data_IF_228539612001
#
_entry.id   IF_228539612001
#
_cell.length_a   1.000
_cell.length_b   1.000
_cell.length_c   1.000
_cell.angle_alpha   90.00
_cell.angle_beta   90.00
_cell.angle_gamma   90.00
#
_symmetry.space_group_name_H-M   'P 1'
#
loop_
_entity.id
_entity.type
_entity.pdbx_description
1 polymer ?
#
# COMPACT_ATOMS: atom_id res chain seq x y z
N UNK A 1 44.35 46.53 -14.49
CA UNK A 1 43.58 47.63 -14.22
C UNK A 1 42.16 47.11 -15.12
N UNK A 2 41.32 46.45 -14.08
CA UNK A 2 39.92 46.17 -14.85
C UNK A 2 39.10 47.33 -15.64
N UNK A 3 38.33 47.15 -16.54
CA UNK A 3 37.49 48.70 -17.11
C UNK A 3 36.15 48.09 -15.87
N UNK A 4 35.75 48.92 -15.25
CA UNK A 4 34.48 49.37 -14.88
C UNK A 4 33.05 48.90 -16.06
N UNK A 5 32.43 47.43 -15.69
CA UNK A 5 31.17 47.48 -16.30
C UNK A 5 29.98 47.46 -15.40
N UNK A 6 29.09 48.66 -16.26
CA UNK A 6 27.50 48.59 -15.19
C UNK A 6 26.60 47.55 -15.83
N UNK A 7 25.64 47.78 -15.47
CA UNK A 7 24.30 46.76 -15.84
C UNK A 7 24.48 45.60 -14.27
N UNK A 8 23.61 45.35 -13.03
CA UNK A 8 21.97 45.38 -13.24
C UNK A 8 22.05 45.09 -12.03
N UNK A 9 21.44 46.37 -11.75
CA UNK A 9 20.27 46.20 -10.54
C UNK A 9 18.47 46.58 -10.86
N UNK A 10 18.78 45.04 -12.08
CA UNK A 10 17.57 45.13 -12.65
C UNK A 10 16.54 44.20 -11.83
N UNK A 11 15.35 45.02 -11.10
CA UNK A 11 14.37 44.65 -11.02
C UNK A 11 13.51 46.00 -10.10
N UNK A 12 13.44 46.95 -9.96
CA UNK A 12 12.91 48.20 -9.60
C UNK A 12 11.33 48.35 -10.18
N UNK A 13 11.07 47.84 -11.08
CA UNK A 13 10.19 48.68 -12.20
C UNK A 13 9.39 47.37 -12.75
N UNK A 14 9.97 46.02 -13.29
CA UNK A 14 9.56 44.87 -14.17
C UNK A 14 9.17 43.81 -13.31
N UNK A 15 8.46 42.98 -13.97
CA UNK A 15 8.86 41.12 -12.87
C UNK A 15 7.93 41.09 -14.15
N UNK A 16 8.82 39.16 -14.42
CA UNK A 16 7.97 38.33 -15.39
C UNK A 16 6.80 37.87 -14.23
N UNK A 17 5.59 37.96 -14.96
CA UNK A 17 4.45 37.00 -14.92
C UNK A 17 4.63 35.55 -15.80
N UNK A 18 4.57 34.60 -14.56
CA UNK A 18 3.97 33.27 -15.18
C UNK A 18 3.31 32.77 -15.07
N UNK A 19 2.33 32.83 -15.50
CA UNK A 19 0.87 31.69 -15.37
C UNK A 19 1.31 30.08 -14.72
N UNK A 20 1.00 29.72 -13.76
CA UNK A 20 0.96 28.35 -13.38
C UNK A 20 -0.05 27.44 -13.23
N UNK A 21 -0.88 27.10 -14.22
CA UNK A 21 -2.36 26.15 -14.28
C UNK A 21 -1.99 25.17 -13.44
N UNK A 22 -0.73 24.32 -13.07
CA UNK A 22 -0.44 23.49 -12.34
C UNK A 22 -0.61 23.72 -10.70
N UNK A 23 -0.20 24.93 -10.60
CA UNK A 23 -0.19 25.43 -9.34
C UNK A 23 -1.86 25.78 -9.18
N UNK A 24 -2.31 26.37 -9.72
CA UNK A 24 -3.58 26.97 -9.51
C UNK A 24 -4.74 26.20 -9.52
N UNK A 25 -5.00 24.68 -10.48
CA UNK A 25 -5.26 24.08 -10.18
C UNK A 25 -4.99 23.16 -9.08
N UNK A 26 -4.00 22.85 -8.83
CA UNK A 26 -3.47 22.03 -7.52
C UNK A 26 -4.49 22.57 -6.32
N UNK A 27 -4.34 24.46 -6.40
CA UNK A 27 -4.98 24.76 -4.92
C UNK A 27 -6.20 24.70 -5.23
N UNK A 28 -6.48 24.94 -6.06
CA UNK A 28 -8.79 24.79 -6.44
C UNK A 28 -8.77 23.03 -6.33
N UNK A 29 -8.60 22.14 -6.40
CA UNK A 29 -8.45 20.86 -5.89
C UNK A 29 -8.21 20.82 -4.54
N UNK A 30 -7.46 21.50 -3.93
CA UNK A 30 -7.16 21.74 -2.12
C UNK A 30 -8.53 22.00 -1.39
N UNK A 31 -8.70 23.49 -1.98
CA UNK A 31 -9.51 23.73 -1.45
C UNK A 31 -11.20 23.52 -1.67
N UNK A 32 -11.31 22.81 -2.71
CA UNK A 32 -12.68 21.95 -2.79
C UNK A 32 -12.83 20.86 -2.07
N UNK A 33 -11.51 20.07 -1.94
CA UNK A 33 -11.79 18.75 -1.26
C UNK A 33 -11.92 18.88 0.54
N UNK A 34 -11.29 20.39 0.84
CA UNK A 34 -11.61 20.61 2.05
C UNK A 34 -12.70 21.22 2.76
N UNK A 35 -13.59 21.53 1.88
CA UNK A 35 -15.15 22.13 2.23
C UNK A 35 -15.79 20.46 1.98
N UNK A 36 -15.09 19.19 2.19
CA UNK A 36 -16.62 18.29 1.88
C UNK A 36 -16.18 17.68 3.54
N UNK A 37 -17.22 16.96 3.48
CA UNK A 37 -17.37 16.22 4.49
C UNK A 37 -16.49 14.84 4.58
N UNK A 38 -16.23 14.30 5.41
CA UNK A 38 -15.35 13.23 5.33
C UNK A 38 -15.96 11.93 6.12
N UNK A 39 -16.64 11.12 5.14
CA UNK A 39 -17.39 9.77 4.86
C UNK A 39 -16.15 8.75 6.02
N UNK A 40 -17.11 7.92 6.64
CA UNK A 40 -16.38 6.16 6.82
C UNK A 40 -15.91 5.36 5.65
N UNK A 41 -14.23 4.93 6.09
CA UNK A 41 -14.17 3.70 4.77
C UNK A 41 -14.84 2.87 5.45
N UNK A 42 -16.13 2.54 4.51
CA UNK A 42 -17.15 1.47 4.75
C UNK A 42 -17.69 0.96 3.44
N UNK A 43 -17.67 -0.68 3.14
CA UNK A 43 -18.41 -0.57 2.23
C UNK A 43 -19.86 0.17 1.44
N UNK A 44 -20.61 0.47 2.59
CA UNK A 44 -21.81 1.31 2.70
C UNK A 44 -21.67 2.91 2.11
N UNK A 45 -20.89 3.53 2.87
CA UNK A 45 -20.30 5.04 2.21
C UNK A 45 -19.52 5.15 0.36
N UNK A 46 -18.64 3.64 0.37
CA UNK A 46 -18.31 3.17 -0.54
C UNK A 46 -19.58 3.32 -1.86
N UNK A 47 -20.45 2.08 -1.41
CA UNK A 47 -21.70 2.01 -2.08
C UNK A 47 -22.04 3.26 -2.60
N UNK A 48 -22.66 4.21 -2.10
CA UNK A 48 -22.71 5.43 -2.49
C UNK A 48 -22.46 6.20 -3.27
N UNK A 49 -20.79 6.01 -4.02
CA UNK A 49 -20.20 6.55 -4.73
C UNK A 49 -20.30 6.22 -6.25
N UNK A 50 -20.40 7.36 -6.97
CA UNK A 50 -20.18 7.12 -8.66
C UNK A 50 -19.36 6.15 -9.23
N UNK A 51 -19.47 5.42 -9.80
CA UNK A 51 -18.31 4.66 -11.05
C UNK A 51 -17.42 5.93 -12.12
N UNK A 52 -17.09 6.23 -11.45
CA UNK A 52 -15.83 7.28 -12.12
C UNK A 52 -14.76 7.23 -11.31
N UNK A 53 -14.00 7.95 -12.52
CA UNK A 53 -12.44 8.38 -12.08
C UNK A 53 -12.36 9.71 -11.32
N UNK A 54 -11.28 10.12 -10.51
CA UNK A 54 -10.84 10.97 -9.58
C UNK A 54 -9.88 11.18 -8.35
N UNK A 55 -9.86 11.84 -7.35
CA UNK A 55 -8.87 12.11 -6.58
C UNK A 55 -9.71 11.53 -5.44
N UNK A 56 -8.84 11.14 -3.91
CA UNK A 56 -9.35 11.32 -2.82
C UNK A 56 -8.38 10.65 -1.56
N UNK A 57 -8.04 11.12 -0.53
CA UNK A 57 -8.24 11.72 0.63
C UNK A 57 -8.61 10.75 1.16
N UNK A 58 -7.53 9.71 1.93
CA UNK A 58 -7.61 9.30 3.50
C UNK A 58 -7.45 9.82 4.66
N UNK A 59 -8.04 10.07 5.70
CA UNK A 59 -8.10 10.41 6.97
C UNK A 59 -8.03 9.59 7.96
N UNK A 60 -6.59 9.57 8.94
CA UNK A 60 -6.40 8.19 10.10
C UNK A 60 -6.77 9.34 11.61
N UNK A 61 -7.97 8.98 12.27
CA UNK A 61 -7.87 9.85 13.28
C UNK A 61 -8.20 11.23 13.24
N UNK A 62 -8.70 11.95 12.01
CA UNK A 62 -8.96 13.10 11.35
C UNK A 62 -7.91 13.53 10.65
N UNK A 63 -6.71 12.67 10.82
CA UNK A 63 -5.27 13.67 10.51
C UNK A 63 -5.50 13.11 8.77
N UNK A 64 -4.97 14.03 7.60
CA UNK A 64 -4.73 13.90 6.88
C UNK A 64 -3.51 12.66 6.28
N UNK A 65 -3.68 11.41 5.71
CA UNK A 65 -2.57 10.89 5.85
C UNK A 65 -2.08 10.40 4.40
N UNK A 66 -3.27 9.92 3.60
CA UNK A 66 -3.17 10.33 2.19
C UNK A 66 -3.84 10.43 0.84
N UNK A 67 -3.05 10.85 -0.03
CA UNK A 67 -3.81 11.21 -1.49
C UNK A 67 -3.45 10.28 -2.67
N UNK A 68 -4.65 10.11 -3.15
CA UNK A 68 -4.36 9.28 -4.50
C UNK A 68 -5.56 9.39 -5.25
N UNK A 69 -5.26 9.19 -6.39
CA UNK A 69 -5.97 8.76 -7.56
C UNK A 69 -6.37 7.52 -8.23
N UNK A 70 -7.72 7.45 -8.72
CA UNK A 70 -8.36 6.29 -9.52
C UNK A 70 -8.54 7.12 -11.35
N UNK A 71 -8.48 5.90 -12.02
CA UNK A 71 -8.57 6.20 -12.91
C UNK A 71 -9.99 6.46 -13.97
N UNK A 72 -10.06 5.15 -13.69
CA UNK A 72 -11.82 4.76 -13.65
C UNK A 72 -12.84 4.52 -12.85
N UNK A 73 -11.96 4.10 -11.97
CA UNK A 73 -12.88 4.01 -10.30
C UNK A 73 -12.83 4.37 -9.02
N UNK A 74 -13.29 5.10 -8.54
CA UNK A 74 -13.00 5.39 -6.61
C UNK A 74 -13.25 4.70 -5.97
N UNK A 75 -14.55 4.21 -6.22
CA UNK A 75 -14.99 2.98 -5.45
C UNK A 75 -14.69 1.79 -5.62
N UNK A 76 -13.62 1.50 -6.39
CA UNK A 76 -12.87 0.00 -6.54
C UNK A 76 -11.28 0.52 -6.09
N UNK A 77 -10.91 1.58 -5.97
CA UNK A 77 -10.04 1.93 -5.23
C UNK A 77 -9.87 2.29 -3.81
N UNK A 78 -10.37 3.01 -3.95
CA UNK A 78 -10.94 3.05 -2.03
C UNK A 78 -11.40 1.32 -1.34
N UNK A 79 -12.70 0.63 -2.32
CA UNK A 79 -12.45 -1.05 -1.70
C UNK A 79 -11.31 -1.90 -1.48
N UNK A 80 -10.24 -1.23 -2.30
CA UNK A 80 -8.63 -1.92 -2.53
C UNK A 80 -8.24 -1.24 -1.06
N UNK A 81 -8.35 -0.06 -0.73
CA UNK A 81 -7.73 0.49 0.20
C UNK A 81 -8.15 -0.09 1.87
N UNK A 82 -9.92 -0.03 1.76
CA UNK A 82 -10.59 -0.85 2.87
C UNK A 82 -10.48 -2.31 2.89
N UNK A 83 -9.78 -3.23 2.28
CA UNK A 83 -9.41 -4.19 1.99
C UNK A 83 -8.15 -4.55 2.72
N UNK A 84 -7.22 -3.82 2.37
CA UNK A 84 -5.70 -3.64 2.89
C UNK A 84 -5.82 -3.50 4.31
N UNK A 85 -6.67 -2.29 4.78
CA UNK A 85 -6.48 -1.84 6.25
C UNK A 85 -7.36 -2.77 6.58
N UNK A 86 -8.37 -3.49 6.44
CA UNK A 86 -9.13 -4.66 7.03
C UNK A 86 -7.82 -5.35 7.86
N UNK A 87 -6.72 -5.86 6.55
CA UNK A 87 -6.18 -7.27 7.29
C UNK A 87 -4.89 -6.41 7.75
N UNK A 88 -4.89 -5.56 8.41
CA UNK A 88 -4.14 -4.49 9.86
C UNK A 88 -3.89 -4.75 10.61
N UNK A 89 -2.71 -4.99 11.64
CA UNK A 89 -2.87 -4.33 12.94
C UNK A 89 -2.28 -3.34 13.19
N UNK A 90 -3.06 -2.60 14.57
CA UNK A 90 -2.80 -1.32 14.96
C UNK A 90 -3.44 0.00 14.19
N UNK A 91 -4.76 -0.15 13.50
CA UNK A 91 -4.92 0.26 12.41
C UNK A 91 -6.85 0.06 12.76
N UNK A 92 -7.29 0.93 13.64
CA UNK A 92 -9.14 0.46 13.41
C UNK A 92 -9.56 1.04 12.39
N UNK A 93 -10.12 -0.13 11.49
CA UNK A 93 -11.03 0.41 10.37
C UNK A 93 -11.61 1.90 10.65
N UNK A 94 -12.50 1.76 12.08
CA UNK A 94 -13.69 2.88 12.40
C UNK A 94 -12.40 4.28 12.71
N UNK A 95 -11.09 4.06 12.58
CA UNK A 95 -10.65 5.45 12.69
C UNK A 95 -10.04 5.93 11.42
N UNK A 96 -10.55 5.48 10.36
CA UNK A 96 -10.63 5.87 8.75
C UNK A 96 -11.26 6.50 8.38
N UNK A 97 -11.63 7.43 7.47
CA UNK A 97 -12.39 8.32 6.90
C UNK A 97 -11.89 8.84 5.57
N UNK A 98 -12.34 9.51 4.56
CA UNK A 98 -12.19 9.73 3.02
C UNK A 98 -13.14 10.70 2.92
N UNK A 99 -12.07 11.45 1.79
CA UNK A 99 -13.13 12.31 1.13
C UNK A 99 -12.62 12.33 -0.60
N UNK A 100 -13.76 13.00 -1.09
CA UNK A 100 -12.88 12.26 -2.80
C UNK A 100 -13.58 13.06 -3.83
N UNK A 101 -13.42 13.87 -4.94
CA UNK A 101 -13.42 14.68 -5.82
C UNK A 101 -13.36 13.80 -7.33
N UNK A 102 -14.12 13.99 -8.19
CA UNK A 102 -14.57 13.85 -9.70
C UNK A 102 -13.99 14.43 -10.37
N UNK A 103 -13.01 13.88 -11.06
CA UNK A 103 -11.95 14.31 -12.29
C UNK A 103 -12.69 14.25 -13.76
N UNK A 104 -12.66 15.22 -14.60
CA UNK A 104 -12.75 14.71 -16.00
C UNK A 104 -11.92 13.99 -16.51
N UNK A 105 -11.89 13.09 -17.49
CA UNK A 105 -11.15 12.44 -18.11
C UNK A 105 -9.85 13.49 -18.88
N UNK A 106 -10.04 14.44 -19.30
CA UNK A 106 -9.33 15.52 -19.75
C UNK A 106 -8.00 15.93 -18.38
N UNK A 107 -8.53 15.80 -17.83
CA UNK A 107 -7.18 16.14 -16.57
C UNK A 107 -7.07 15.08 -15.98
N UNK A 108 -7.29 13.75 -16.08
CA UNK A 108 -6.62 13.11 -15.55
C UNK A 108 -5.14 13.01 -16.01
N UNK A 109 -4.57 13.62 -17.19
CA UNK A 109 -3.50 13.56 -17.35
C UNK A 109 -2.80 14.26 -17.23
N UNK A 110 -3.19 15.45 -16.26
CA UNK A 110 -2.60 16.23 -15.35
C UNK A 110 -1.81 16.25 -14.38
N UNK A 111 -2.15 14.83 -13.47
CA UNK A 111 -1.67 14.36 -12.44
C UNK A 111 -1.72 15.03 -10.98
N UNK A 112 -3.29 15.30 -11.17
CA UNK A 112 -3.95 15.61 -9.68
C UNK A 112 -3.66 15.48 -8.51
N UNK A 113 -3.17 13.85 -8.35
CA UNK A 113 -2.30 14.12 -7.57
C UNK A 113 -1.19 14.09 -7.22
N UNK A 114 -0.35 14.40 -7.84
CA UNK A 114 0.97 14.67 -7.49
C UNK A 114 0.70 16.93 -7.35
N UNK A 115 0.28 16.70 -8.18
CA UNK A 115 -0.39 18.19 -6.89
C UNK A 115 -0.71 18.56 -5.99
N UNK A 116 -1.66 17.61 -5.42
CA UNK A 116 -1.91 17.47 -4.23
C UNK A 116 -0.57 17.42 -3.15
N UNK A 117 0.07 16.05 -3.94
CA UNK A 117 0.78 16.15 -2.95
C UNK A 117 2.34 17.24 -2.84
N UNK A 118 2.32 18.06 -4.17
CA UNK A 118 3.56 19.36 -3.67
C UNK A 118 2.73 19.98 -2.97
N UNK A 119 1.14 20.17 -3.10
CA UNK A 119 0.92 21.36 -2.09
C UNK A 119 1.05 21.15 -0.55
N UNK A 120 0.87 19.83 -0.49
CA UNK A 120 0.73 19.98 0.65
C UNK A 120 2.14 19.49 1.53
N UNK A 121 3.12 19.19 0.69
CA UNK A 121 4.50 18.83 1.37
C UNK A 121 5.13 20.15 1.83
N UNK A 122 4.35 21.10 1.80
CA UNK A 122 5.07 21.90 2.43
C UNK A 122 4.28 22.59 3.76
N UNK A 123 3.20 21.70 4.43
CA UNK A 123 2.81 21.51 5.39
C UNK A 123 2.92 20.45 6.15
N UNK A 124 3.91 19.93 6.77
CA UNK A 124 4.55 19.15 7.15
C UNK A 124 3.66 17.24 7.50
N UNK A 125 3.35 17.52 5.98
CA UNK A 125 3.31 16.19 4.91
C UNK A 125 2.23 15.02 5.07
N UNK A 126 2.07 14.26 3.97
CA UNK A 126 1.09 13.12 3.77
C UNK A 126 1.66 11.73 4.41
N UNK A 127 1.89 11.43 5.26
CA UNK A 127 2.66 10.44 6.16
C UNK A 127 2.46 9.17 4.90
N UNK A 128 1.74 8.51 4.56
CA UNK A 128 1.64 7.49 3.92
C UNK A 128 1.92 7.60 2.37
N UNK A 129 2.06 8.62 1.52
CA UNK A 129 2.30 8.88 0.49
C UNK A 129 4.04 8.05 -0.11
N UNK A 130 4.78 8.67 0.81
CA UNK A 130 5.88 8.16 0.55
C UNK A 130 6.51 6.76 1.07
N UNK A 131 5.69 5.98 2.16
CA UNK A 131 5.67 5.25 3.44
C UNK A 131 5.99 3.84 2.87
N UNK A 132 5.21 3.74 1.79
CA UNK A 132 4.58 2.58 1.16
C UNK A 132 3.15 1.86 0.89
N UNK A 133 2.75 2.41 1.69
CA UNK A 133 1.14 2.46 1.34
C UNK A 133 0.83 2.38 0.28
N UNK A 134 1.04 3.22 -0.46
CA UNK A 134 0.06 3.38 -2.22
C UNK A 134 1.01 1.70 -3.13
N UNK A 135 1.97 1.09 -2.69
CA UNK A 135 2.93 0.44 -3.24
C UNK A 135 1.85 -0.98 -3.45
N UNK A 136 2.35 -1.47 -4.68
CA UNK A 136 1.49 -2.87 -5.36
C UNK A 136 2.60 -3.77 -5.10
N UNK A 137 2.60 -5.18 -5.07
CA UNK A 137 3.00 -5.84 -4.60
C UNK A 137 4.50 -6.22 -5.64
N UNK A 138 6.26 -6.02 -4.28
CA UNK A 138 7.40 -5.29 -4.74
C UNK A 138 7.74 -6.84 -6.04
N UNK A 139 6.97 -7.99 -5.97
CA UNK A 139 7.96 -8.92 -6.50
C UNK A 139 8.88 -9.59 -5.59
N UNK A 140 9.59 -10.71 -5.78
CA UNK A 140 10.11 -11.64 -5.56
C UNK A 140 11.65 -11.20 -5.15
N UNK A 141 12.05 -10.22 -6.11
CA UNK A 141 13.55 -9.68 -5.78
C UNK A 141 13.23 -8.62 -4.44
N UNK A 142 12.61 -8.36 -3.95
CA UNK A 142 12.29 -7.22 -3.04
C UNK A 142 11.96 -8.21 -1.77
N UNK A 143 11.47 -9.59 -1.49
CA UNK A 143 11.53 -10.15 -0.49
C UNK A 143 12.55 -10.23 0.69
N UNK A 144 14.12 -10.07 -0.17
CA UNK A 144 14.94 -10.18 1.04
C UNK A 144 15.25 -8.90 1.77
N UNK A 145 14.59 -7.45 0.79
CA UNK A 145 15.07 -5.98 1.39
C UNK A 145 14.15 -5.94 2.86
N UNK A 146 15.25 -5.19 3.20
CA UNK A 146 15.01 -4.54 4.64
C UNK A 146 13.83 -3.32 4.47
N UNK A 147 13.18 -3.45 5.82
CA UNK A 147 11.92 -2.76 5.67
C UNK A 147 12.57 -1.55 6.50
N UNK A 148 12.20 -0.24 6.15
CA UNK A 148 12.68 1.01 6.50
C UNK A 148 11.41 1.22 8.02
N UNK A 149 12.17 1.55 8.93
CA UNK A 149 11.22 2.07 10.37
C UNK A 149 10.03 2.84 10.01
N UNK A 150 10.19 3.63 9.48
CA UNK A 150 9.22 4.50 8.73
C UNK A 150 8.24 3.86 7.87
N UNK A 151 8.27 2.82 7.53
CA UNK A 151 7.50 1.90 6.29
C UNK A 151 6.10 1.66 6.95
N UNK A 152 5.19 1.75 5.95
CA UNK A 152 4.09 1.42 6.17
C UNK A 152 3.33 0.43 7.52
N UNK A 153 3.83 -0.96 5.97
CA UNK A 153 4.18 -2.35 6.99
C UNK A 153 4.64 -2.31 8.02
N UNK A 154 5.20 -1.81 9.02
CA UNK A 154 6.39 -2.09 9.57
C UNK A 154 5.49 -1.19 11.12
N UNK A 155 4.58 -0.09 10.42
CA UNK A 155 3.98 0.62 11.51
C UNK A 155 2.52 -0.92 11.64
N UNK A 156 2.46 -0.97 10.26
CA UNK A 156 0.66 -1.40 10.59
C UNK A 156 0.69 -2.91 9.71
N UNK A 157 1.52 -3.33 10.71
CA UNK A 157 1.59 -5.56 10.06
C UNK A 157 0.60 -5.62 9.90
N UNK A 158 0.64 -7.05 8.97
CA UNK A 158 -0.78 -7.98 8.36
C UNK A 158 -1.17 -7.99 9.79
N UNK A 159 -2.56 -8.76 10.16
CA UNK A 159 -3.21 -9.70 11.09
C UNK A 159 -3.06 -11.09 11.03
N UNK A 160 -2.26 -12.13 11.33
CA UNK A 160 -2.40 -13.10 11.34
C UNK A 160 -3.42 -13.95 12.33
N UNK A 161 -4.09 -13.08 13.29
CA UNK A 161 -5.04 -13.14 14.01
C UNK A 161 -6.35 -13.13 13.21
N UNK A 162 -6.55 -12.42 11.91
CA UNK A 162 -7.47 -12.54 11.06
C UNK A 162 -8.73 -13.51 10.56
N UNK A 163 -9.91 -13.71 10.90
CA UNK A 163 -10.75 -14.62 10.67
C UNK A 163 -10.92 -14.96 8.96
N UNK A 164 -10.25 -15.88 8.98
CA UNK A 164 -10.73 -16.70 7.47
C UNK A 164 -12.17 -17.07 7.40
N UNK A 165 -13.12 -16.69 6.64
CA UNK A 165 -14.68 -16.97 6.99
C UNK A 165 -15.05 -17.93 5.51
N UNK A 166 -15.96 -18.93 5.31
CA UNK A 166 -16.63 -19.23 4.03
C UNK A 166 -15.24 -20.44 3.96
N UNK A 167 -14.54 -20.69 4.27
CA UNK A 167 -14.07 -22.34 4.12
C UNK A 167 -14.74 -23.45 3.90
N UNK A 168 -14.95 -24.05 2.92
CA UNK A 168 -15.40 -25.54 2.76
C UNK A 168 -14.86 -26.80 3.50
N UNK A 169 -15.50 -27.21 4.98
CA UNK A 169 -15.24 -27.84 5.68
C UNK A 169 -14.74 -29.31 4.37
N UNK A 170 -13.89 -30.15 5.40
CA UNK A 170 -13.65 -31.70 4.80
C UNK A 170 -12.39 -31.62 3.89
N UNK A 171 -12.40 -32.87 2.94
CA UNK A 171 -11.00 -33.02 2.28
C UNK A 171 -11.17 -32.34 1.03
N UNK A 172 -9.97 -31.49 0.70
CA UNK A 172 -9.69 -30.63 -0.58
C UNK A 172 -8.56 -30.92 -1.21
N UNK A 173 -8.23 -30.31 -2.11
CA UNK A 173 -6.72 -30.24 -2.39
C UNK A 173 -5.90 -29.01 -2.14
N UNK A 174 -4.64 -29.57 -1.93
CA UNK A 174 -4.22 -28.26 -1.38
C UNK A 174 -3.94 -26.66 -2.43
N UNK A 175 -4.06 -27.14 -3.48
CA UNK A 175 -4.10 -26.49 -4.43
C UNK A 175 -5.64 -25.33 -4.67
N UNK A 176 -6.82 -25.85 -4.13
CA UNK A 176 -8.22 -25.01 -3.93
C UNK A 176 -7.69 -24.47 -2.76
N UNK A 177 -7.23 -24.83 -1.72
CA UNK A 177 -6.96 -24.36 -0.32
C UNK A 177 -5.72 -22.80 -0.37
N UNK A 178 -4.94 -22.82 -1.05
CA UNK A 178 -4.31 -21.97 -1.69
C UNK A 178 -4.90 -20.76 -2.21
N UNK A 179 -5.47 -21.00 -3.39
CA UNK A 179 -6.97 -20.41 -4.27
C UNK A 179 -7.41 -19.47 -3.18
N UNK A 180 -8.54 -20.33 -2.30
CA UNK A 180 -9.07 -19.57 -1.13
C UNK A 180 -8.42 -18.92 0.04
N UNK A 181 -7.08 -19.28 -0.10
CA UNK A 181 -6.71 -18.77 1.16
C UNK A 181 -6.00 -16.84 0.39
N UNK A 182 -5.62 -17.29 -0.92
CA UNK A 182 -5.16 -15.43 -1.53
C UNK A 182 -6.57 -15.33 -1.84
N UNK A 183 -7.38 -15.46 -2.16
CA UNK A 183 -9.00 -14.84 -2.26
C UNK A 183 -9.88 -14.44 -1.21
N UNK A 184 -9.40 -15.00 0.00
CA UNK A 184 -9.86 -14.48 1.01
C UNK A 184 -8.92 -13.85 2.49
N UNK A 185 -7.84 -13.95 2.23
CA UNK A 185 -7.02 -12.60 2.51
C UNK A 185 -6.61 -11.76 2.52
N UNK A 186 -6.63 -10.46 3.51
CA UNK A 186 -7.08 -8.83 3.35
C UNK A 186 -5.47 -8.45 2.95
N UNK A 187 -4.64 -9.35 2.74
CA UNK A 187 -3.31 -8.80 2.13
C UNK A 187 -2.83 -10.19 1.01
N UNK A 188 -1.82 -9.45 0.61
CA UNK A 188 -1.01 -10.32 -0.84
C UNK A 188 -0.74 -11.70 -0.21
N UNK A 189 -1.15 -12.72 -0.42
CA UNK A 189 -0.45 -14.29 -0.35
C UNK A 189 0.09 -14.71 -1.93
N UNK A 190 1.00 -14.88 -1.53
CA UNK A 190 1.83 -15.01 -2.96
C UNK A 190 2.41 -16.39 -2.46
N UNK A 191 1.96 -17.19 -3.58
CA UNK A 191 3.21 -18.77 -3.49
C UNK A 191 3.54 -19.13 -5.33
N UNK A 192 4.34 -19.56 -5.59
CA UNK A 192 4.84 -20.80 -6.28
C UNK A 192 3.85 -21.82 -6.73
N UNK A 193 2.82 -21.95 -7.55
CA UNK A 193 2.29 -23.32 -8.06
C UNK A 193 3.11 -24.31 -8.54
N UNK A 194 2.57 -25.97 -8.15
CA UNK A 194 3.34 -26.90 -8.73
C UNK A 194 2.24 -27.51 -8.84
N UNK A 195 2.54 -28.76 -9.79
CA UNK A 195 1.67 -29.71 -9.94
C UNK A 195 1.21 -30.33 -8.62
N UNK A 196 2.04 -31.34 -8.17
CA UNK A 196 1.42 -32.06 -6.82
C UNK A 196 0.77 -31.23 -5.99
N UNK A 197 0.95 -29.76 -5.60
CA UNK A 197 -0.12 -29.01 -4.94
C UNK A 197 -1.77 -29.45 -5.50
N UNK A 198 -2.50 -30.42 -6.71
CA UNK A 198 -3.34 -30.91 -6.76
C UNK A 198 -3.78 -31.85 -6.49
N UNK A 199 -2.32 -32.89 -6.20
CA UNK A 199 -2.64 -34.17 -5.71
C UNK A 199 -2.26 -33.95 -4.16
N UNK A 200 -1.84 -33.41 -3.44
CA UNK A 200 -1.74 -33.15 -1.97
C UNK A 200 -3.36 -32.91 -1.26
N UNK A 201 -3.49 -33.50 -0.50
CA UNK A 201 -5.11 -33.90 -0.30
C UNK A 201 -4.51 -33.11 1.57
N UNK A 202 -6.05 -31.74 2.04
CA UNK A 202 -6.01 -31.16 3.21
C UNK A 202 -7.54 -31.40 3.71
N UNK A 203 -7.42 -31.32 4.81
CA UNK A 203 -8.61 -31.52 5.47
C UNK A 203 -8.84 -30.38 6.47
N UNK A 204 -9.72 -29.79 5.57
CA UNK A 204 -10.11 -28.31 6.14
C UNK A 204 -11.00 -28.70 8.32
N UNK A 205 -10.77 -28.13 8.78
CA UNK A 205 -11.55 -28.49 9.97
C UNK A 205 -13.05 -27.88 10.53
N UNK A 206 -12.91 -26.82 10.07
CA UNK A 206 -13.56 -26.01 10.08
C UNK A 206 -14.11 -24.60 9.10
N UNK A 207 -15.07 -23.83 8.99
CA UNK A 207 -15.39 -23.18 7.87
C UNK A 207 -14.72 -21.57 8.40
N UNK A 208 -14.04 -21.56 9.56
CA UNK A 208 -13.38 -20.51 9.88
C UNK A 208 -12.06 -21.62 10.50
N UNK A 209 -11.45 -20.20 10.36
CA UNK A 209 -9.84 -20.40 10.85
C UNK A 209 -9.34 -18.77 10.99
N UNK A 210 -8.13 -18.86 12.06
CA UNK A 210 -7.49 -17.36 11.89
C UNK A 210 -6.40 -17.92 10.50
N UNK A 211 -5.77 -16.72 10.51
CA UNK A 211 -4.89 -16.64 9.31
C UNK A 211 -3.35 -17.69 9.96
N UNK A 212 -3.15 -17.36 11.18
CA UNK A 212 -2.10 -18.22 11.62
C UNK A 212 -2.51 -19.55 11.32
N UNK A 213 -3.98 -20.56 11.70
CA UNK A 213 -4.08 -21.72 11.56
C UNK A 213 -4.19 -22.38 10.53
N UNK A 214 -4.30 -21.25 9.52
CA UNK A 214 -4.78 -21.74 8.16
C UNK A 214 -3.65 -21.75 7.64
N UNK A 215 -2.70 -21.19 7.90
CA UNK A 215 -0.98 -21.24 7.13
C UNK A 215 -0.22 -22.56 8.04
N UNK A 216 -1.11 -22.78 8.80
CA UNK A 216 0.02 -24.11 9.65
C UNK A 216 -0.76 -25.44 9.02
N UNK A 217 -2.51 -25.57 8.81
CA UNK A 217 -2.44 -26.61 7.90
C UNK A 217 -2.00 -26.69 6.62
N UNK A 218 -1.70 -25.19 5.54
CA UNK A 218 -0.75 -25.55 4.49
C UNK A 218 0.23 -25.67 4.68
N UNK A 219 0.79 -25.52 6.11
CA UNK A 219 2.04 -26.18 5.81
C UNK A 219 2.55 -27.46 6.34
N UNK A 220 1.65 -27.96 6.54
CA UNK A 220 1.52 -29.71 7.15
C UNK A 220 1.44 -30.30 5.80
N UNK A 221 0.97 -29.76 4.74
CA UNK A 221 0.74 -30.48 3.61
C UNK A 221 1.61 -29.96 2.18
N UNK A 222 2.43 -29.01 2.38
CA UNK A 222 3.61 -29.02 1.95
C UNK A 222 4.78 -29.81 2.29
N UNK A 223 5.77 -29.97 1.08
CA UNK A 223 7.37 -30.45 0.93
C UNK A 223 7.39 -30.04 2.40
N UNK A 224 8.81 -30.78 2.51
CA UNK A 224 9.91 -30.09 4.06
C UNK A 224 10.92 -29.27 3.23
N UNK A 225 11.46 -29.35 1.66
CA UNK A 225 11.87 -28.23 1.21
C UNK A 225 11.24 -26.83 0.86
N UNK A 226 9.89 -26.49 1.30
CA UNK A 226 9.51 -25.45 1.61
C UNK A 226 8.53 -24.99 2.56
N UNK A 227 8.65 -23.22 2.62
CA UNK A 227 8.13 -22.58 3.94
C UNK A 227 6.94 -21.58 3.36
N UNK A 228 6.39 -21.20 4.31
CA UNK A 228 5.63 -20.08 4.43
C UNK A 228 6.26 -19.12 5.39
N UNK A 229 6.73 -18.14 4.71
CA UNK A 229 7.12 -16.78 5.48
C UNK A 229 6.22 -15.58 5.58
N UNK A 230 5.39 -15.45 7.04
CA UNK A 230 4.83 -13.84 6.93
C UNK A 230 5.66 -12.66 7.02
N UNK A 231 5.81 -12.03 6.10
CA UNK A 231 6.30 -10.75 6.51
C UNK A 231 5.49 -9.62 6.72
N UNK A 232 6.25 -8.55 6.89
CA UNK A 232 5.40 -7.18 7.53
C UNK A 232 4.05 -7.11 6.89
N UNK A 233 4.24 -7.06 5.71
CA UNK A 233 2.91 -6.79 4.43
C UNK A 233 1.94 -7.49 3.82
N UNK A 234 2.70 -8.81 3.69
CA UNK A 234 1.98 -9.95 2.98
C UNK A 234 2.83 -11.16 3.34
N UNK A 235 2.59 -12.39 2.73
CA UNK A 235 2.88 -13.85 3.02
C UNK A 235 3.59 -14.01 1.56
N UNK A 236 4.35 -15.31 1.39
CA UNK A 236 5.01 -15.94 0.57
C UNK A 236 5.19 -17.46 1.16
N UNK A 237 4.84 -18.13 -0.16
CA UNK A 237 5.47 -19.60 0.18
C UNK A 237 6.14 -20.17 -1.10
N UNK A 238 7.45 -20.80 -0.77
CA UNK A 238 8.42 -21.46 -1.38
C UNK A 238 9.21 -22.55 -1.37
N UNK A 239 9.79 -22.92 -2.56
CA UNK A 239 11.01 -24.34 -2.18
C UNK A 239 12.41 -23.37 -1.72
N UNK A 240 12.42 -23.26 -0.53
CA UNK A 240 13.59 -22.32 -0.40
C UNK A 240 13.96 -22.38 1.18
N UNK A 241 13.31 -23.48 1.73
CA UNK A 241 13.31 -24.17 3.54
C UNK A 241 14.77 -24.14 3.58
N UNK A 242 15.82 -23.64 4.63
CA UNK A 242 14.92 -23.23 5.82
C UNK A 242 15.88 -21.43 5.96
N UNK A 243 15.65 -21.21 4.42
CA UNK A 243 16.20 -18.84 4.20
C UNK A 243 15.28 -18.41 5.29
N UNK A 244 16.00 -17.68 5.76
CA UNK A 244 15.29 -16.33 6.24
C UNK A 244 15.12 -15.27 5.42
N UNK A 245 14.31 -14.60 5.50
CA UNK A 245 14.15 -12.94 5.24
C UNK A 245 14.41 -11.78 6.54
N UNK A 246 14.71 -10.70 6.09
CA UNK A 246 15.25 -9.91 6.95
C UNK A 246 13.62 -9.44 7.72
N UNK A 247 12.70 -9.04 6.95
CA UNK A 247 11.46 -8.38 6.79
C UNK A 247 10.12 -9.76 7.74
N UNK A 248 10.50 -11.00 8.32
CA UNK A 248 9.81 -11.77 8.71
C UNK A 248 9.59 -12.22 9.71
N UNK A 249 8.26 -11.65 10.08
CA UNK A 249 7.52 -12.02 11.67
C UNK A 249 7.38 -13.50 12.03
N UNK A 250 7.07 -14.51 11.17
CA UNK A 250 6.85 -15.59 11.26
C UNK A 250 7.49 -16.32 10.03
N UNK A 251 7.17 -18.04 10.69
CA UNK A 251 8.15 -19.07 9.55
C UNK A 251 6.78 -19.87 9.88
N UNK A 252 6.52 -20.79 9.00
CA UNK A 252 4.92 -21.61 9.39
C UNK A 252 6.07 -23.26 7.93
N UNK A 253 6.31 -24.47 8.86
CA UNK A 253 7.14 -24.92 7.93
C UNK A 253 6.44 -26.80 8.88
N UNK A 254 6.44 -27.97 8.24
CA UNK A 254 5.44 -28.92 8.61
C UNK A 254 4.50 -28.95 9.91
N UNK A 255 3.47 -27.73 9.90
CA UNK A 255 2.25 -27.93 10.81
C UNK A 255 2.77 -26.59 11.77
N UNK A 256 3.75 -26.41 11.71
CA UNK A 256 4.53 -25.72 12.99
C UNK A 256 4.72 -24.28 12.55
N UNK A 257 4.90 -23.58 13.45
CA UNK A 257 5.14 -21.90 13.31
C UNK A 257 6.49 -21.42 14.07
N UNK A 258 7.51 -20.91 13.89
CA UNK A 258 8.26 -20.15 14.19
C UNK A 258 8.39 -18.78 14.49
N UNK A 259 8.17 -18.23 15.61
CA UNK A 259 8.43 -16.65 15.50
C UNK A 259 9.66 -15.99 15.21
N UNK A 260 9.48 -15.29 14.34
CA UNK A 260 10.82 -14.59 13.99
C UNK A 260 10.86 -12.48 14.56
N UNK A 261 11.71 -12.22 14.76
CA UNK A 261 12.37 -10.71 15.39
C UNK A 261 12.09 -10.13 13.78
N UNK A 262 11.64 -8.98 13.03
CA UNK A 262 12.03 -8.61 11.81
C UNK A 262 13.27 -7.63 11.98
N UNK A 263 14.29 -7.60 11.20
CA UNK A 263 14.52 -6.60 11.52
C UNK A 263 14.82 -5.51 10.53
N UNK A 264 15.00 -4.15 10.85
CA UNK A 264 14.84 -2.89 10.50
C UNK A 264 15.67 -2.02 10.48
N UNK A 265 15.45 -1.07 9.08
CA UNK A 265 16.96 -0.38 8.81
C UNK A 265 16.68 0.38 9.66
N UNK A 266 17.65 1.01 10.75
CA UNK A 266 17.88 2.03 11.42
C UNK A 266 18.33 3.47 10.68
N UNK A 267 18.57 3.23 9.01
CA UNK A 267 19.18 4.43 8.84
C UNK A 267 18.05 5.02 7.83
N UNK A 268 18.23 6.63 8.39
CA UNK A 268 17.35 7.23 7.54
C UNK A 268 15.71 7.37 8.21
N UNK A 269 15.73 8.48 8.92
CA UNK A 269 14.44 9.07 9.69
C UNK A 269 13.56 9.33 8.20
N UNK A 270 12.55 9.36 7.90
CA UNK A 270 11.61 9.77 6.79
C UNK A 270 11.85 11.54 6.92
N UNK A 271 12.61 11.45 5.38
CA UNK A 271 12.36 12.58 4.53
C UNK A 271 14.04 13.28 4.25
N UNK A 272 14.02 12.58 2.83
CA UNK A 272 14.93 13.51 1.69
C UNK A 272 15.08 12.30 1.09
N UNK A 273 14.18 12.14 0.09
CA UNK A 273 13.96 11.45 -1.40
C UNK A 273 14.01 12.90 -2.28
N UNK A 274 15.12 13.25 -2.70
CA UNK A 274 15.14 14.01 -3.63
C UNK A 274 15.41 13.68 -4.80
N UNK A 275 13.79 13.41 -6.04
CA UNK A 275 13.47 13.15 -7.12
C UNK A 275 14.44 14.17 -7.80
N UNK A 276 15.29 13.35 -8.89
CA UNK A 276 15.94 14.34 -9.84
C UNK A 276 15.38 15.52 -10.35
N UNK A 277 15.28 16.68 -10.39
CA UNK A 277 15.27 17.64 -11.05
C UNK A 277 15.97 17.15 -12.26
N UNK A 278 14.66 16.63 -13.87
CA UNK A 278 14.85 16.51 -14.97
C UNK A 278 16.46 17.14 -15.41
N UNK A 279 17.14 16.97 -15.82
CA UNK A 279 18.54 17.16 -16.75
C UNK A 279 17.59 18.12 -17.79
N UNK A 280 18.05 19.79 -17.75
CA UNK A 280 17.35 20.77 -19.20
C UNK A 280 18.50 20.06 -20.16
N UNK A 281 18.53 18.77 -20.81
CA UNK A 281 19.50 18.99 -22.42
C UNK A 281 18.73 19.12 -23.35
N UNK A 282 18.39 20.65 -23.90
CA UNK A 282 18.47 20.71 -24.36
C UNK A 282 20.13 21.22 -25.18
N UNK A 283 20.53 20.43 -26.45
CA UNK A 283 21.65 21.26 -27.24
C UNK A 283 20.56 20.53 -28.39
#
# INVERSE_FOLDING_TARGET
MAPTGPYSDKAKYHKDFKLNITKALGDQLAEELQTLAHAPLTEESISSLTLAGGVYQLYHQGEFVYVGKADSSLPDRLRHHLRKIAGRRNIPLSDLTFSCLYVDDDFSALAPEQLLIYHHKRRNGIPWNNNGFGNKDPGRQRDTSLVKVGHFDMRFPIDLDFAVTGLAPGVVSLDRLLKTAKERLPYVFRYQSVPRFKQAIVEIPSPTMTADSLFRLISSAIPDDWQIVALMGYVIMYPDSPQTYASASRYYRAGDSIKARPQVDLVHPVGEDVLPLGSDDDE
#
